data_IF_439104031786
#
_entry.id   IF_439104031786
#
_cell.length_a   1.000
_cell.length_b   1.000
_cell.length_c   1.000
_cell.angle_alpha   90.00
_cell.angle_beta   90.00
_cell.angle_gamma   90.00
#
_symmetry.space_group_name_H-M   'P 1'
#
loop_
_entity.id
_entity.type
_entity.pdbx_description
1 polymer ?
#
# COMPACT_ATOMS: atom_id res chain seq x y z
N UNK A 1 -17.32 0.56 -8.46
CA UNK A 1 -16.56 -0.83 -8.98
C UNK A 1 -17.12 -1.37 -10.09
N UNK A 2 -16.61 -0.97 -11.50
CA UNK A 2 -17.02 -0.88 -12.83
C UNK A 2 -17.65 -2.31 -12.92
N UNK A 3 -18.88 -2.25 -14.05
CA UNK A 3 -19.05 -3.53 -14.47
C UNK A 3 -17.67 -4.98 -14.95
N UNK A 4 -16.55 -4.38 -15.22
CA UNK A 4 -15.53 -4.89 -15.80
C UNK A 4 -14.97 -6.18 -14.48
N UNK A 5 -15.26 -5.81 -13.58
CA UNK A 5 -14.97 -6.64 -11.90
C UNK A 5 -15.67 -7.96 -11.72
N UNK A 6 -17.21 -7.64 -12.66
CA UNK A 6 -18.45 -8.75 -12.40
C UNK A 6 -17.62 -10.10 -13.09
N UNK A 7 -17.78 -10.94 -12.05
CA UNK A 7 -17.36 -12.15 -11.87
C UNK A 7 -15.80 -13.01 -11.88
N UNK A 8 -14.66 -11.66 -11.56
CA UNK A 8 -13.37 -11.96 -11.33
C UNK A 8 -13.50 -11.91 -9.73
N UNK A 9 -12.38 -13.17 -9.30
CA UNK A 9 -12.52 -12.93 -7.55
C UNK A 9 -11.98 -11.27 -7.34
N UNK A 10 -12.06 -10.75 -6.28
CA UNK A 10 -11.46 -9.49 -5.63
C UNK A 10 -10.85 -10.20 -4.46
N UNK A 11 -9.44 -9.03 -4.18
CA UNK A 11 -9.05 -8.84 -3.10
C UNK A 11 -8.77 -7.32 -2.66
N UNK A 12 -9.25 -6.81 -1.60
CA UNK A 12 -9.27 -5.85 -1.12
C UNK A 12 -7.82 -5.58 -0.74
N UNK A 13 -7.12 -4.39 -0.83
CA UNK A 13 -6.13 -4.35 0.01
C UNK A 13 -6.25 -2.50 0.53
N UNK A 14 -5.71 -2.50 2.00
CA UNK A 14 -5.93 -1.31 2.21
C UNK A 14 -4.66 -0.78 3.23
N UNK A 15 -3.37 -0.06 2.54
CA UNK A 15 -1.98 0.37 2.73
C UNK A 15 -2.15 1.29 4.12
N UNK A 16 -2.66 1.23 4.68
CA UNK A 16 -2.65 2.11 5.77
C UNK A 16 -3.56 3.44 6.06
N UNK A 17 -3.60 4.21 7.02
CA UNK A 17 -4.32 5.23 7.52
C UNK A 17 -5.90 4.89 7.27
N UNK A 18 -6.51 3.74 7.70
CA UNK A 18 -7.74 3.73 7.66
C UNK A 18 -8.63 4.30 8.59
N UNK A 19 -7.75 4.74 9.69
CA UNK A 19 -7.98 5.50 10.54
C UNK A 19 -7.50 6.85 10.93
N UNK A 20 -8.06 8.34 11.32
CA UNK A 20 -7.43 9.55 11.77
C UNK A 20 -6.78 9.19 12.93
N UNK A 21 -7.38 8.86 13.74
CA UNK A 21 -6.70 8.39 15.17
C UNK A 21 -6.84 6.60 15.86
N UNK A 22 -6.11 6.03 16.35
CA UNK A 22 -6.72 4.70 16.79
C UNK A 22 -7.28 5.07 18.25
N UNK A 23 -8.21 5.52 18.53
CA UNK A 23 -9.04 5.19 19.57
C UNK A 23 -10.24 4.01 19.35
N UNK A 24 -11.18 3.69 20.07
CA UNK A 24 -12.23 2.38 20.30
C UNK A 24 -13.26 2.72 19.40
N UNK A 25 -13.30 4.05 19.12
CA UNK A 25 -14.61 4.59 17.92
C UNK A 25 -14.07 4.33 16.57
N UNK A 26 -13.01 5.10 16.19
CA UNK A 26 -12.31 5.01 14.81
C UNK A 26 -12.17 3.58 14.61
N UNK A 27 -11.63 2.43 15.69
CA UNK A 27 -11.64 0.65 15.48
C UNK A 27 -12.37 0.48 14.95
N UNK A 28 -13.72 0.61 15.75
CA UNK A 28 -14.78 -0.19 15.54
C UNK A 28 -15.68 0.40 14.11
N UNK A 29 -15.72 1.25 13.45
CA UNK A 29 -15.70 1.76 12.47
C UNK A 29 -14.84 1.36 11.07
N UNK A 30 -13.79 1.23 11.46
CA UNK A 30 -12.71 0.18 10.37
C UNK A 30 -13.01 -0.92 10.67
N UNK A 31 -13.18 -1.42 11.61
CA UNK A 31 -13.88 -3.35 11.80
C UNK A 31 -15.11 -2.99 11.15
N UNK A 32 -15.64 -2.42 11.02
CA UNK A 32 -17.25 -2.32 10.72
C UNK A 32 -17.24 -2.23 8.91
N UNK A 33 -16.10 -0.91 8.39
CA UNK A 33 -16.18 -1.19 6.94
C UNK A 33 -15.47 -2.60 6.56
N UNK A 34 -14.30 -3.21 6.59
CA UNK A 34 -13.76 -3.94 6.13
C UNK A 34 -14.95 -5.45 6.27
N UNK A 35 -15.55 -5.55 7.20
CA UNK A 35 -16.76 -6.51 7.17
C UNK A 35 -17.66 -6.13 6.36
N UNK A 36 -18.09 -5.00 6.01
CA UNK A 36 -18.96 -4.59 5.05
C UNK A 36 -18.32 -4.59 3.30
N UNK A 37 -17.04 -4.33 3.09
CA UNK A 37 -16.42 -4.86 1.82
C UNK A 37 -16.14 -6.68 1.52
N UNK A 38 -15.88 -7.17 2.84
CA UNK A 38 -15.80 -8.67 2.93
C UNK A 38 -17.25 -9.02 2.51
N UNK A 39 -18.85 -8.70 2.82
CA UNK A 39 -20.00 -8.98 3.09
C UNK A 39 -20.25 -8.72 1.95
N UNK A 40 -20.02 -7.52 0.97
CA UNK A 40 -20.78 -7.17 0.02
C UNK A 40 -20.30 -7.21 -1.25
N UNK A 41 -19.02 -7.60 -1.17
CA UNK A 41 -18.28 -8.15 -2.49
C UNK A 41 -17.58 -9.85 -2.37
N UNK A 42 -17.79 -10.49 -1.73
CA UNK A 42 -18.05 -11.81 -1.12
C UNK A 42 -16.44 -11.58 -0.93
N UNK A 43 -15.43 -11.03 -0.88
CA UNK A 43 -13.82 -10.98 -0.76
C UNK A 43 -13.40 -10.79 0.28
N UNK A 44 -11.12 -11.04 0.44
CA UNK A 44 -11.13 -11.19 1.76
C UNK A 44 -10.57 -9.71 1.80
N UNK A 45 -10.61 -8.75 2.25
CA UNK A 45 -9.39 -7.71 2.88
C UNK A 45 -8.02 -8.39 3.44
N UNK A 46 -7.21 -7.59 3.05
CA UNK A 46 -5.75 -7.39 3.30
C UNK A 46 -5.32 -6.07 4.11
N UNK A 47 -5.46 -5.76 5.21
CA UNK A 47 -4.66 -4.45 5.47
C UNK A 47 -3.62 -4.36 6.46
N UNK A 48 -2.99 -3.10 6.48
CA UNK A 48 -1.58 -3.15 6.93
C UNK A 48 -1.72 -1.71 8.06
N UNK A 49 -1.49 -1.54 8.70
CA UNK A 49 -1.13 -0.22 9.41
C UNK A 49 0.07 0.84 8.94
N UNK A 50 -0.95 2.33 8.72
CA UNK A 50 -0.34 3.38 8.84
C UNK A 50 0.42 3.99 9.88
N UNK A 51 0.92 5.28 10.09
CA UNK A 51 1.22 6.04 10.64
C UNK A 51 0.15 6.31 11.40
N UNK A 52 -0.95 6.94 11.05
CA UNK A 52 -2.12 7.43 11.61
C UNK A 52 -3.02 6.44 12.50
N UNK A 53 -2.99 5.33 12.13
CA UNK A 53 -3.50 3.96 12.60
C UNK A 53 -2.81 3.34 14.22
N UNK A 54 -1.43 4.12 14.13
CA UNK A 54 -0.41 3.87 15.74
C UNK A 54 -0.41 4.99 16.30
N UNK A 55 -0.87 6.39 16.13
CA UNK A 55 0.12 7.51 16.81
C UNK A 55 -1.18 8.69 16.93
N UNK A 56 -1.35 8.38 18.12
CA UNK A 56 -2.51 9.41 18.90
C UNK A 56 -1.70 10.84 19.58
N UNK A 57 -1.49 12.02 19.14
CA UNK A 57 -0.90 13.16 19.63
C UNK A 57 0.86 12.91 19.68
N UNK A 58 1.59 12.17 19.06
CA UNK A 58 2.48 11.69 18.85
C UNK A 58 3.04 10.97 19.92
N UNK A 59 2.62 10.39 20.64
CA UNK A 59 2.76 9.06 21.30
C UNK A 59 2.77 8.02 20.70
N UNK A 60 3.49 7.01 20.43
CA UNK A 60 3.41 5.40 20.20
C UNK A 60 2.28 4.76 20.75
N UNK A 61 1.85 4.47 20.72
CA UNK A 61 0.31 4.08 21.62
C UNK A 61 0.57 2.45 21.55
N UNK A 62 1.81 1.82 22.29
CA UNK A 62 2.02 0.36 22.30
C UNK A 62 1.00 -0.47 22.54
N UNK A 63 -0.02 0.41 23.38
CA UNK A 63 -1.26 -0.31 24.03
C UNK A 63 -2.43 -0.55 22.66
N UNK A 64 -1.96 -0.10 21.66
CA UNK A 64 -3.16 -0.08 20.08
C UNK A 64 -2.64 -1.95 19.80
N UNK A 65 -1.55 -2.07 19.81
CA UNK A 65 -0.93 -3.33 19.27
C UNK A 65 -1.37 -4.48 19.85
N UNK A 66 -2.03 -4.78 21.35
CA UNK A 66 -2.01 -5.45 21.95
C UNK A 66 -3.79 -5.55 22.26
N UNK A 67 -4.69 -4.95 21.31
CA UNK A 67 -5.90 -4.92 21.34
C UNK A 67 -6.18 -6.18 20.28
N UNK A 68 -7.24 -7.09 20.52
CA UNK A 68 -8.06 -8.11 20.13
C UNK A 68 -8.62 -7.37 18.75
N UNK A 69 -8.40 -6.26 18.71
CA UNK A 69 -9.25 -5.91 17.22
C UNK A 69 -8.12 -5.32 16.49
N UNK A 70 -6.85 -4.93 17.15
CA UNK A 70 -5.74 -4.51 16.05
C UNK A 70 -4.98 -5.86 15.32
N UNK A 71 -5.12 -7.05 15.97
CA UNK A 71 -4.91 -8.10 16.03
C UNK A 71 -5.81 -8.81 14.80
N UNK A 72 -6.82 -8.98 15.18
CA UNK A 72 -8.01 -8.88 13.94
C UNK A 72 -8.00 -8.03 12.74
N UNK A 73 -7.76 -6.75 13.15
CA UNK A 73 -7.71 -6.29 11.61
C UNK A 73 -6.31 -6.63 10.85
N UNK A 74 -5.59 -6.90 11.51
CA UNK A 74 -3.86 -6.91 10.90
C UNK A 74 -3.59 -8.66 9.63
N UNK A 75 -4.17 -9.43 10.88
CA UNK A 75 -4.78 -11.10 10.46
C UNK A 75 -3.07 -11.63 10.33
N UNK A 76 -2.21 -12.76 9.42
CA UNK A 76 -0.95 -12.89 9.48
C UNK A 76 -0.07 -12.25 8.55
N UNK A 77 0.79 -12.31 8.80
CA UNK A 77 1.92 -11.41 8.08
C UNK A 77 2.32 -12.24 6.74
N UNK A 78 1.85 -12.92 6.26
CA UNK A 78 2.45 -13.72 5.40
C UNK A 78 0.88 -14.35 4.80
N UNK A 79 0.01 -13.72 3.83
CA UNK A 79 -0.76 -14.66 3.38
C UNK A 79 -0.52 -15.02 1.79
N UNK A 80 -0.93 -16.54 1.76
CA UNK A 80 -0.61 -17.24 0.47
C UNK A 80 -1.79 -17.53 -0.72
N UNK A 81 -1.74 -17.21 -1.72
CA UNK A 81 -2.86 -17.25 -2.90
C UNK A 81 -2.12 -18.54 -3.71
N UNK A 82 -2.14 -19.82 -3.21
CA UNK A 82 -1.77 -21.17 -3.81
C UNK A 82 -1.88 -20.69 -5.47
N UNK A 83 -3.70 -20.83 -5.88
CA UNK A 83 -4.10 -21.14 -6.87
C UNK A 83 -3.20 -20.01 -8.00
N UNK A 84 -3.00 -18.66 -7.94
CA UNK A 84 -2.76 -17.40 -8.15
C UNK A 84 -1.17 -17.61 -8.36
N UNK A 85 -0.32 -18.19 -7.34
CA UNK A 85 1.21 -18.00 -6.81
C UNK A 85 1.55 -17.08 -6.61
N UNK A 86 0.74 -16.29 -5.80
CA UNK A 86 0.86 -14.92 -5.24
C UNK A 86 1.40 -15.11 -3.76
N UNK A 87 2.36 -14.79 -3.39
CA UNK A 87 2.99 -14.57 -1.71
C UNK A 87 2.66 -12.92 -1.65
N UNK A 88 1.66 -12.76 -0.40
CA UNK A 88 1.57 -11.34 0.12
C UNK A 88 2.30 -11.17 1.33
N UNK A 89 3.35 -9.83 1.17
CA UNK A 89 3.71 -10.18 2.60
C UNK A 89 3.50 -8.59 3.50
N UNK A 90 3.01 -8.33 4.64
CA UNK A 90 3.01 -7.53 5.18
C UNK A 90 3.63 -6.94 6.30
N UNK A 91 4.59 -5.90 5.67
CA UNK A 91 5.39 -5.27 6.81
C UNK A 91 5.00 -4.18 7.39
N UNK A 92 4.92 -4.24 8.40
CA UNK A 92 4.88 -2.86 9.53
C UNK A 92 6.06 -1.54 9.46
N UNK A 93 5.61 -0.97 8.61
CA UNK A 93 6.93 0.08 9.06
C UNK A 93 6.43 1.35 9.90
N UNK A 94 5.18 1.44 10.46
CA UNK A 94 4.46 2.36 11.60
C UNK A 94 5.51 1.87 12.90
N UNK A 95 5.75 0.74 13.46
CA UNK A 95 6.24 0.30 14.63
C UNK A 95 7.26 0.84 15.33
N UNK A 96 8.33 1.12 14.56
CA UNK A 96 9.56 1.76 14.84
C UNK A 96 9.65 3.38 14.54
N UNK A 97 8.78 3.79 13.51
CA UNK A 97 9.32 4.70 12.73
C UNK A 97 8.93 6.24 13.94
N UNK A 98 8.84 7.67 13.58
CA UNK A 98 8.30 8.15 14.17
C UNK A 98 6.85 9.11 13.10
N UNK A 99 6.02 9.60 13.79
CA UNK A 99 4.90 10.27 13.39
C UNK A 99 4.81 10.61 11.48
N UNK A 100 6.11 11.05 10.74
CA UNK A 100 6.26 10.86 9.89
C UNK A 100 6.99 10.32 8.90
N UNK A 101 8.13 9.32 9.48
CA UNK A 101 9.52 8.37 9.44
C UNK A 101 8.81 7.21 9.57
N UNK A 102 8.60 6.26 8.95
CA UNK A 102 8.64 5.03 8.82
C UNK A 102 9.97 4.23 9.12
N UNK A 103 9.92 3.23 10.07
CA UNK A 103 11.38 2.13 10.14
C UNK A 103 10.54 1.24 10.28
N UNK A 104 11.22 -0.08 9.42
CA UNK A 104 10.93 -1.58 9.13
C UNK A 104 11.60 -2.54 10.62
N UNK A 105 12.99 -2.22 10.32
CA UNK A 105 13.81 -2.78 11.41
C UNK A 105 14.35 -3.81 11.31
N UNK A 106 16.04 -4.17 11.38
CA UNK A 106 16.22 -5.77 11.22
C UNK A 106 15.64 -7.03 11.68
N UNK A 107 14.64 -6.94 12.89
CA UNK A 107 14.58 -8.13 13.55
C UNK A 107 13.33 -8.22 12.62
N UNK A 108 11.85 -7.25 12.23
CA UNK A 108 10.67 -7.56 11.29
C UNK A 108 11.46 -8.06 10.55
N UNK A 109 12.67 -7.83 9.63
CA UNK A 109 13.01 -8.67 8.47
C UNK A 109 13.44 -10.33 8.62
N UNK A 110 14.30 -9.83 9.61
CA UNK A 110 14.68 -11.36 9.78
C UNK A 110 13.28 -12.54 10.44
N UNK A 111 12.32 -11.78 11.16
CA UNK A 111 10.93 -12.25 11.54
C UNK A 111 10.33 -13.43 9.93
N UNK A 112 10.60 -12.19 8.98
CA UNK A 112 9.64 -12.39 7.66
C UNK A 112 10.73 -13.38 6.97
N UNK A 113 12.24 -13.22 7.03
CA UNK A 113 12.81 -14.44 6.14
C UNK A 113 12.54 -15.71 7.13
N UNK A 114 12.66 -15.65 8.53
CA UNK A 114 12.33 -17.51 8.83
C UNK A 114 10.90 -17.60 8.35
N UNK A 115 9.77 -16.73 8.20
CA UNK A 115 8.73 -17.37 7.35
C UNK A 115 8.59 -17.45 6.41
N UNK A 116 9.22 -16.59 5.25
CA UNK A 116 9.44 -17.24 4.17
C UNK A 116 10.16 -18.51 3.76
N UNK A 117 11.41 -18.73 4.73
CA UNK A 117 11.88 -19.99 4.37
C UNK A 117 11.04 -21.38 4.31
N UNK A 118 9.81 -20.91 5.32
CA UNK A 118 8.78 -22.24 5.30
C UNK A 118 8.17 -22.67 4.40
N UNK A 119 8.02 -21.65 2.84
CA UNK A 119 6.89 -21.73 1.75
C UNK A 119 7.65 -22.64 1.17
N UNK A 120 7.18 -23.68 0.43
CA UNK A 120 7.72 -24.97 -0.37
C UNK A 120 7.91 -24.36 -1.75
N UNK A 121 8.87 -24.11 -2.33
CA UNK A 121 8.89 -23.83 -3.65
C UNK A 121 8.92 -22.60 -3.85
N UNK A 122 8.55 -21.52 -2.82
CA UNK A 122 8.81 -19.71 -2.73
C UNK A 122 8.36 -19.15 -4.57
N UNK A 123 10.17 -20.16 -4.93
CA UNK A 123 10.51 -19.23 -6.34
C UNK A 123 9.52 -19.09 -7.29
N UNK A 124 8.70 -20.27 -7.31
CA UNK A 124 7.51 -20.39 -8.08
C UNK A 124 6.33 -18.79 -7.64
N UNK A 125 6.83 -18.40 -6.69
CA UNK A 125 5.22 -17.23 -6.47
C UNK A 125 5.94 -16.06 -6.77
N UNK A 126 5.05 -14.94 -7.20
CA UNK A 126 5.38 -13.81 -6.88
C UNK A 126 5.06 -13.02 -5.93
N UNK A 127 6.22 -12.37 -5.25
CA UNK A 127 6.27 -12.18 -3.89
C UNK A 127 5.80 -10.65 -3.94
N UNK A 128 4.99 -10.15 -3.56
CA UNK A 128 3.83 -8.99 -3.02
C UNK A 128 4.40 -8.52 -1.97
N UNK A 129 4.95 -7.05 -1.59
CA UNK A 129 4.93 -6.67 -0.51
C UNK A 129 4.06 -5.47 -0.32
N UNK A 130 3.62 -5.39 1.05
CA UNK A 130 2.80 -4.05 1.31
C UNK A 130 3.35 -3.69 2.64
N UNK A 131 3.71 -2.43 2.27
CA UNK A 131 4.35 -1.52 3.56
C UNK A 131 3.62 -0.27 3.28
N UNK A 132 3.27 0.92 4.03
CA UNK A 132 2.21 1.76 4.53
C UNK A 132 3.39 2.86 3.89
N UNK A 133 4.76 2.93 4.39
CA UNK A 133 5.37 4.44 3.99
C UNK A 133 6.48 3.93 2.67
N UNK A 134 6.36 4.76 1.48
CA UNK A 134 7.11 4.81 0.49
C UNK A 134 8.60 4.58 0.77
N UNK A 135 9.52 3.44 -0.06
CA UNK A 135 10.81 2.94 -0.10
C UNK A 135 11.41 3.91 -0.70
N UNK A 136 11.14 3.99 -1.74
CA UNK A 136 11.74 4.99 -2.69
C UNK A 136 11.28 6.59 -2.85
N UNK A 137 12.58 7.66 -2.96
CA UNK A 137 11.94 9.18 -2.92
C UNK A 137 11.32 9.25 -4.48
N UNK A 138 9.86 9.75 -4.05
CA UNK A 138 9.05 10.34 -5.14
C UNK A 138 9.54 11.10 -5.58
N UNK A 139 10.65 11.28 -6.52
CA UNK A 139 11.30 12.16 -7.22
C UNK A 139 10.43 12.34 -8.69
N UNK A 140 9.41 11.83 -9.73
CA UNK A 140 8.75 12.05 -10.48
C UNK A 140 7.56 11.52 -10.22
N UNK A 141 6.20 11.95 -10.70
CA UNK A 141 4.98 11.36 -10.96
C UNK A 141 5.33 11.36 -12.06
N UNK A 142 5.62 9.88 -12.59
CA UNK A 142 6.10 9.38 -13.83
C UNK A 142 4.16 9.33 -14.94
N UNK A 143 3.48 9.40 -14.25
CA UNK A 143 2.18 9.35 -15.00
C UNK A 143 1.19 10.51 -15.44
N UNK A 144 1.98 11.34 -14.66
CA UNK A 144 1.11 13.02 -15.19
C UNK A 144 2.55 13.62 -15.26
N UNK A 145 3.03 13.74 -16.97
CA UNK A 145 3.16 14.72 -17.95
C UNK A 145 3.00 15.92 -17.46
N UNK A 146 2.41 16.20 -16.43
CA UNK A 146 2.61 17.82 -16.24
C UNK A 146 2.35 18.12 -14.56
N UNK A 147 4.09 18.81 -15.04
CA UNK A 147 4.23 19.82 -13.67
C UNK A 147 3.69 19.56 -12.40
N UNK A 148 4.44 18.45 -11.89
CA UNK A 148 4.36 19.01 -10.46
C UNK A 148 5.63 19.94 -10.26
N UNK A 149 5.15 21.20 -9.72
CA UNK A 149 6.18 22.32 -9.44
C UNK A 149 7.91 21.56 -8.55
N UNK A 150 8.59 21.17 -9.79
CA UNK A 150 9.76 20.74 -9.78
C UNK A 150 10.78 21.58 -9.05
N UNK A 151 10.03 22.78 -8.97
CA UNK A 151 11.08 23.65 -9.01
C UNK A 151 12.12 24.03 -7.40
N UNK A 152 11.59 23.80 -6.25
CA UNK A 152 11.66 23.51 -4.87
C UNK A 152 12.78 21.90 -4.83
N UNK A 153 14.30 22.36 -4.33
CA UNK A 153 14.75 21.62 -3.71
C UNK A 153 14.46 21.27 -2.07
N UNK A 154 13.77 21.97 -1.64
CA UNK A 154 12.86 22.18 -0.43
C UNK A 154 12.28 21.36 -0.64
N UNK A 155 11.79 21.08 -1.53
CA UNK A 155 10.89 19.80 -1.78
C UNK A 155 10.85 18.06 -2.03
N UNK A 156 12.16 17.90 -2.53
CA UNK A 156 13.01 16.73 -2.12
C UNK A 156 13.41 16.54 -1.16
N UNK A 157 13.94 17.58 -0.48
CA UNK A 157 14.69 17.58 1.42
C UNK A 157 13.24 17.22 2.01
N UNK A 158 12.23 17.62 1.78
CA UNK A 158 11.14 17.12 2.46
C UNK A 158 10.77 16.06 2.36
N UNK A 159 10.65 15.53 1.09
CA UNK A 159 10.47 13.88 0.96
C UNK A 159 11.01 12.68 1.45
N UNK A 160 12.23 13.55 0.96
CA UNK A 160 13.29 12.09 1.84
C UNK A 160 13.51 12.49 3.35
N UNK A 161 12.69 13.41 3.95
CA UNK A 161 12.68 13.63 5.19
C UNK A 161 11.81 12.71 5.55
N UNK A 162 10.50 12.40 4.95
CA UNK A 162 9.32 11.88 5.18
C UNK A 162 9.42 10.36 4.27
N UNK A 163 10.55 9.88 3.90
CA UNK A 163 10.92 8.42 3.06
C UNK A 163 11.56 7.37 4.86
N UNK A 164 10.96 6.14 4.47
CA UNK A 164 11.39 5.52 5.23
C UNK A 164 12.79 5.26 5.58
N UNK A 165 13.35 4.98 7.28
CA UNK A 165 14.79 5.78 7.60
C UNK A 165 15.30 4.47 6.97
N UNK A 166 15.18 3.53 7.12
CA UNK A 166 15.76 1.98 6.35
C UNK A 166 15.78 2.02 5.04
N UNK A 167 15.41 2.93 4.13
CA UNK A 167 14.51 2.53 2.75
C UNK A 167 15.79 1.84 2.42
N UNK A 168 17.36 1.90 2.28
CA UNK A 168 18.36 1.35 1.51
C UNK A 168 18.13 -0.32 2.22
N UNK A 169 18.42 -0.74 3.52
CA UNK A 169 18.23 -1.90 3.64
C UNK A 169 17.35 -2.68 3.29
N UNK A 170 15.98 -1.98 3.11
CA UNK A 170 14.84 -2.72 2.95
C UNK A 170 14.72 -2.98 1.73
N UNK A 171 15.42 -1.86 0.63
CA UNK A 171 15.74 -2.07 -0.85
C UNK A 171 16.55 -3.34 -0.50
N UNK A 172 17.94 -3.63 -0.28
CA UNK A 172 18.39 -4.32 -0.72
C UNK A 172 17.77 -5.63 -0.32
N UNK A 173 17.21 -5.87 0.54
CA UNK A 173 16.31 -6.84 1.32
C UNK A 173 15.20 -7.10 0.12
N UNK A 174 14.41 -6.45 -0.28
CA UNK A 174 13.48 -6.66 -1.41
C UNK A 174 14.06 -7.54 -2.74
N UNK A 175 15.07 -7.02 -3.16
CA UNK A 175 15.80 -7.17 -4.29
C UNK A 175 16.84 -8.46 -3.95
N UNK A 176 17.42 -8.98 -2.76
CA UNK A 176 17.33 -10.48 -2.60
C UNK A 176 16.32 -11.61 -2.47
N UNK A 177 15.52 -10.92 -2.06
CA UNK A 177 14.25 -11.90 -1.65
C UNK A 177 13.48 -11.78 -3.46
N UNK A 178 14.07 -11.28 -4.35
CA UNK A 178 12.99 -10.89 -6.02
C UNK A 178 11.72 -10.58 -5.37
N UNK A 179 11.58 -9.56 -4.86
CA UNK A 179 10.29 -9.41 -4.79
C UNK A 179 9.43 -8.40 -5.76
N UNK A 180 8.47 -8.72 -6.07
CA UNK A 180 8.34 -8.36 -7.49
C UNK A 180 7.42 -6.69 -7.73
N UNK A 181 6.66 -6.75 -5.93
CA UNK A 181 5.62 -5.59 -6.44
C UNK A 181 6.01 -4.91 -5.00
N UNK A 182 5.76 -3.85 -4.79
CA UNK A 182 5.78 -3.25 -3.05
C UNK A 182 4.53 -2.24 -3.50
N UNK A 183 3.43 -2.76 -2.77
CA UNK A 183 2.30 -1.20 -2.84
C UNK A 183 2.09 -0.90 -1.69
N UNK A 184 2.18 0.22 -1.79
CA UNK A 184 2.18 1.45 -0.64
C UNK A 184 1.38 2.59 -0.72
N UNK A 185 1.08 3.23 0.37
CA UNK A 185 0.48 4.80 0.78
C UNK A 185 0.98 5.69 0.88
N UNK A 186 0.85 6.78 2.00
CA UNK A 186 1.36 7.19 3.21
C UNK A 186 1.54 8.62 2.23
N UNK A 187 1.88 9.12 0.90
CA UNK A 187 2.03 10.36 0.22
C UNK A 187 0.26 10.57 -0.53
N UNK A 188 -0.58 10.11 -0.32
CA UNK A 188 -2.12 10.24 -1.35
C UNK A 188 -2.16 9.94 -2.58
N UNK A 189 -0.64 9.95 -3.26
CA UNK A 189 -0.79 10.21 -4.36
C UNK A 189 -0.09 8.83 -5.17
N UNK A 190 -1.56 8.50 -6.28
CA UNK A 190 -1.37 7.37 -7.16
C UNK A 190 0.29 7.73 -8.03
N UNK A 191 0.42 6.44 -7.79
CA UNK A 191 1.16 6.59 -9.28
C UNK A 191 2.43 5.30 -8.72
N UNK A 192 3.39 4.72 -10.34
CA UNK A 192 4.50 3.63 -9.99
C UNK A 192 5.53 3.97 -10.06
N UNK A 193 6.68 3.39 -9.64
CA UNK A 193 7.86 3.37 -10.23
C UNK A 193 8.63 1.93 -10.51
N UNK A 194 9.31 1.79 -11.19
CA UNK A 194 10.10 0.74 -11.20
C UNK A 194 11.57 0.61 -10.79
N UNK A 195 12.46 -0.21 -9.65
CA UNK A 195 13.37 -0.03 -9.49
C UNK A 195 14.14 -1.58 -9.79
N UNK A 196 15.25 -2.23 -10.47
CA UNK A 196 15.50 -3.06 -11.16
C UNK A 196 14.12 -4.00 -11.43
N UNK A 197 13.94 -5.06 -11.17
CA UNK A 197 12.98 -6.05 -11.42
C UNK A 197 11.93 -5.76 -10.59
N UNK A 198 11.80 -4.83 -9.15
CA UNK A 198 10.63 -4.70 -8.68
C UNK A 198 9.70 -3.12 -9.08
N UNK A 199 8.78 -3.65 -9.04
CA UNK A 199 7.57 -2.38 -9.05
C UNK A 199 6.96 -1.79 -7.62
N UNK A 200 7.36 -0.51 -7.53
CA UNK A 200 6.77 0.57 -6.11
C UNK A 200 5.42 1.00 -6.66
N UNK A 201 4.37 0.39 -6.18
CA UNK A 201 3.01 1.15 -6.87
C UNK A 201 2.59 1.82 -5.85
N UNK A 202 2.22 3.26 -6.01
CA UNK A 202 1.63 4.21 -4.54
C UNK A 202 0.14 3.75 -4.84
N UNK A 203 -0.98 3.84 -4.00
CA UNK A 203 -1.97 4.23 -3.57
C UNK A 203 -2.35 5.61 -3.13
N UNK A 204 -3.12 6.58 -3.86
CA UNK A 204 -4.13 7.42 -3.62
C UNK A 204 -4.94 6.96 -1.94
N UNK A 205 -5.51 8.73 -1.84
CA UNK A 205 -6.26 8.16 -0.92
C UNK A 205 -7.94 8.01 -1.56
N UNK A 206 -8.35 7.37 -1.09
CA UNK A 206 -9.83 6.62 -1.26
C UNK A 206 -10.98 7.41 -0.66
N UNK A 207 -10.74 8.02 0.12
CA UNK A 207 -11.71 9.26 1.39
C UNK A 207 -10.84 9.93 1.98
N UNK A 208 -11.40 10.80 2.68
CA UNK A 208 -10.39 11.44 3.87
C UNK A 208 -9.24 12.60 2.84
N UNK A 209 -8.34 12.73 2.25
CA UNK A 209 -7.67 13.30 2.06
C UNK A 209 -7.94 13.50 0.41
N UNK A 210 -7.91 14.61 -0.16
CA UNK A 210 -8.15 14.70 -1.23
C UNK A 210 -7.00 15.93 -1.57
N UNK A 211 -6.31 15.45 -2.91
CA UNK A 211 -5.33 16.07 -3.31
C UNK A 211 -6.25 16.98 -5.16
N UNK A 212 -4.97 18.06 -5.17
CA UNK A 212 -5.49 18.19 -6.32
C UNK A 212 -4.54 18.45 -7.41
N UNK A 213 -5.34 18.25 -8.83
CA UNK A 213 -4.59 18.18 -10.07
C UNK A 213 -5.24 19.67 -11.14
N UNK A 214 -4.54 20.28 -11.18
CA UNK A 214 -4.59 22.00 -12.33
C UNK A 214 -5.93 22.33 -11.26
N UNK A 215 -6.34 22.51 -9.75
CA UNK A 215 -7.06 23.36 -9.37
C UNK A 215 -8.53 22.25 -8.81
N UNK A 216 -8.25 20.77 -9.75
CA UNK A 216 -9.42 19.89 -9.05
C UNK A 216 -9.16 19.28 -8.49
N UNK A 217 -10.44 19.13 -7.37
CA UNK A 217 -9.69 18.08 -6.01
C UNK A 217 -9.93 16.78 -6.74
N UNK A 218 -9.23 16.00 -6.44
CA UNK A 218 -9.82 14.47 -6.51
C UNK A 218 -9.52 13.13 -5.70
N UNK A 219 -9.84 12.45 -5.37
CA UNK A 219 -9.75 11.05 -4.60
C UNK A 219 -9.01 10.22 -5.84
N UNK A 220 -8.82 8.49 -5.21
CA UNK A 220 -8.14 8.08 -6.34
C UNK A 220 -7.85 6.46 -5.40
N UNK A 221 -8.07 5.20 -6.09
CA UNK A 221 -7.51 4.18 -5.69
C UNK A 221 -7.24 3.54 -7.07
N UNK A 222 -6.38 2.20 -6.60
CA UNK A 222 -6.04 1.40 -7.66
C UNK A 222 -6.47 0.03 -7.85
N UNK A 223 -6.66 -0.33 -8.81
CA UNK A 223 -7.19 -1.90 -9.72
C UNK A 223 -5.88 -2.68 -10.39
N UNK A 224 -5.42 -3.38 -9.59
CA UNK A 224 -4.49 -4.13 -10.00
C UNK A 224 -4.89 -5.55 -10.41
N UNK A 225 -4.71 -5.81 -11.68
CA UNK A 225 -5.86 -6.93 -12.78
C UNK A 225 -4.34 -7.63 -12.67
N UNK A 226 -4.51 -9.32 -12.07
CA UNK A 226 -3.45 -10.27 -12.26
C UNK A 226 -4.04 -11.33 -13.14
N UNK A 227 -3.01 -11.75 -14.08
CA UNK A 227 -3.40 -12.69 -15.40
C UNK A 227 -2.40 -13.77 -14.83
N UNK A 228 -3.55 -14.90 -14.37
CA UNK A 228 -2.51 -15.98 -13.84
C UNK A 228 -2.13 -16.83 -15.07
N UNK A 229 -2.81 -16.81 -16.36
CA UNK A 229 -1.86 -17.63 -17.25
C UNK A 229 -0.93 -16.90 -17.72
N UNK A 230 -0.68 -15.63 -18.01
CA UNK A 230 0.51 -15.16 -18.39
C UNK A 230 1.33 -14.55 -17.30
N UNK A 231 1.00 -14.45 -15.96
CA UNK A 231 1.64 -14.18 -15.02
C UNK A 231 1.99 -12.52 -15.15
N UNK A 232 1.12 -11.78 -15.36
CA UNK A 232 1.29 -10.49 -15.95
C UNK A 232 0.01 -9.71 -14.91
N UNK A 233 0.22 -8.86 -14.90
CA UNK A 233 -0.03 -7.67 -13.80
C UNK A 233 -0.76 -6.32 -14.94
N UNK A 234 -1.47 -5.78 -14.59
CA UNK A 234 -1.92 -4.85 -15.30
C UNK A 234 -2.55 -3.66 -14.15
N UNK A 235 -2.05 -2.24 -14.13
CA UNK A 235 -2.14 -1.32 -13.49
C UNK A 235 -3.27 -0.70 -13.65
N UNK A 236 -4.62 -0.44 -12.96
CA UNK A 236 -5.57 0.96 -13.73
C UNK A 236 -5.58 1.81 -12.27
N UNK A 237 -5.02 3.47 -12.35
CA UNK A 237 -5.46 4.37 -11.47
C UNK A 237 -6.90 4.55 -11.82
N UNK A 238 -7.39 4.97 -10.42
CA UNK A 238 -8.69 5.15 -10.80
C UNK A 238 -8.52 6.63 -10.28
N UNK A 239 -8.99 7.39 -10.51
CA UNK A 239 -9.43 8.56 -10.33
C UNK A 239 -10.87 9.31 -10.05
N UNK A 240 -11.50 10.02 -9.24
CA UNK A 240 -12.83 10.24 -9.08
C UNK A 240 -12.61 11.45 -7.67
N UNK A 241 -14.36 11.92 -7.58
CA UNK A 241 -14.66 13.18 -7.23
C UNK A 241 -14.07 14.47 -7.93
N UNK A 242 -14.72 15.37 -7.62
CA UNK A 242 -14.76 17.32 -8.13
C UNK A 242 -15.17 16.68 -9.51
N UNK A 243 -14.28 17.33 -10.75
CA UNK A 243 -14.61 17.27 -12.05
C UNK A 243 -15.54 15.92 -12.22
N UNK A 244 -14.62 14.85 -11.88
CA UNK A 244 -14.53 13.18 -12.45
C UNK A 244 -15.85 12.43 -11.43
N UNK A 245 -16.75 13.37 -10.88
CA UNK A 245 -18.24 12.50 -10.10
C UNK A 245 -18.43 11.89 -10.96
N UNK A 246 -18.88 11.74 -11.88
CA UNK A 246 -19.42 10.44 -12.73
C UNK A 246 -19.00 9.40 -13.49
N UNK A 247 -17.13 10.11 -14.44
CA UNK A 247 -16.64 9.27 -15.26
C UNK A 247 -15.17 8.68 -14.85
N UNK A 248 -14.64 8.50 -13.42
CA UNK A 248 -13.13 8.19 -13.12
C UNK A 248 -12.43 8.35 -14.07
N UNK A 249 -11.34 9.14 -14.39
CA UNK A 249 -10.32 9.24 -15.23
C UNK A 249 -9.75 8.07 -14.86
N UNK A 250 -9.50 7.05 -15.83
CA UNK A 250 -8.55 5.36 -15.72
C UNK A 250 -7.30 5.80 -16.56
N UNK A 251 -6.42 5.78 -15.54
CA UNK A 251 -4.74 6.01 -16.19
C UNK A 251 -4.77 4.29 -15.90
N UNK A 252 -4.42 3.85 -17.82
CA UNK A 252 -3.75 2.21 -17.28
C UNK A 252 -2.55 2.03 -17.69
N UNK A 253 -1.81 1.19 -17.17
CA UNK A 253 -0.43 1.09 -17.20
C UNK A 253 -0.10 -0.43 -17.33
N UNK A 254 0.82 -1.10 -17.92
CA UNK A 254 1.39 -2.36 -17.45
C UNK A 254 2.69 -2.27 -17.08
N UNK A 255 2.56 -3.18 -15.89
CA UNK A 255 3.27 -3.46 -15.04
C UNK A 255 4.02 -4.34 -15.20
N UNK A 256 4.45 -4.98 -16.97
CA UNK A 256 5.44 -6.42 -17.38
C UNK A 256 6.13 -6.07 -18.81
N UNK A 257 7.39 -6.13 -18.05
CA UNK A 257 7.82 -7.24 -19.15
C UNK A 257 8.98 -7.61 -18.64
#
# INVERSE_FOLDING_TARGET
>A
VSQDLKGHPLHFIITGDLMNSPNSKNMYLASGFMNDLKKRYQSDVTFILGNHDMIVHGLNFLRVQKSKIVAYLLGDKIKIFEKEKIVMVKINSAREGNLARGKVGTLQMQEIDEELKTIPNIHKYQIVVLIHHHVLPITKAHFLKKKWNEGNFVGKILDTTKALVDSQELLDWLHLHHVHYVLHGHKHIPFFQKDRDCYFVSCGSSCGVVKEENSHPYLSYNILKYDNTSKQMKLCLIYYGGVHRHEGKIITAHLFK
#
